data_IF_951560623490
#
_entry.id   IF_951560623490
#
_cell.length_a   1.000
_cell.length_b   1.000
_cell.length_c   1.000
_cell.angle_alpha   90.00
_cell.angle_beta   90.00
_cell.angle_gamma   90.00
#
_symmetry.space_group_name_H-M   'P 1'
#
loop_
_entity.id
_entity.type
_entity.pdbx_description
1 polymer ?
2 non-polymer ?
3 non-polymer ?
4 non-polymer ?
5 water ?
#
# COMPACT_ATOMS: atom_id res chain seq x y z
N UNK A 1 -6.69 41.53 7.83
CA UNK A 1 -7.98 41.35 8.55
C UNK A 1 -8.00 39.98 9.21
N UNK A 2 -8.09 39.98 10.53
CA UNK A 2 -8.08 38.76 11.31
C UNK A 2 -9.19 37.79 10.91
N UNK A 3 -10.40 38.31 10.73
CA UNK A 3 -11.54 37.47 10.37
C UNK A 3 -11.41 36.77 9.02
N UNK A 4 -10.75 37.42 8.07
CA UNK A 4 -10.54 36.84 6.75
C UNK A 4 -9.53 35.69 6.85
N UNK A 5 -8.49 35.89 7.63
CA UNK A 5 -7.47 34.85 7.81
C UNK A 5 -8.09 33.65 8.54
N UNK A 6 -8.98 33.93 9.49
CA UNK A 6 -9.64 32.86 10.23
C UNK A 6 -10.53 32.02 9.32
N UNK A 7 -11.31 32.69 8.47
CA UNK A 7 -12.18 31.98 7.55
C UNK A 7 -11.36 31.16 6.56
N UNK A 8 -10.22 31.69 6.13
CA UNK A 8 -9.37 30.92 5.22
C UNK A 8 -8.84 29.69 5.93
N UNK A 9 -8.45 29.86 7.19
CA UNK A 9 -7.92 28.73 7.95
C UNK A 9 -8.98 27.63 8.08
N UNK A 10 -10.24 28.03 8.27
CA UNK A 10 -11.33 27.07 8.36
C UNK A 10 -11.43 26.31 7.03
N UNK A 11 -11.29 27.02 5.92
CA UNK A 11 -11.35 26.40 4.59
C UNK A 11 -10.14 25.46 4.37
N UNK A 12 -8.98 25.86 4.89
CA UNK A 12 -7.76 25.04 4.76
C UNK A 12 -7.90 23.74 5.52
N UNK A 13 -8.45 23.83 6.73
CA UNK A 13 -8.65 22.67 7.60
C UNK A 13 -9.67 21.72 6.99
N UNK A 14 -10.81 22.24 6.54
CA UNK A 14 -11.83 21.39 5.92
C UNK A 14 -11.31 20.71 4.65
N UNK A 15 -10.46 21.41 3.91
CA UNK A 15 -9.87 20.85 2.69
C UNK A 15 -8.97 19.68 3.11
N UNK A 16 -8.19 19.86 4.19
CA UNK A 16 -7.33 18.80 4.70
C UNK A 16 -8.14 17.60 5.15
N UNK A 17 -9.24 17.85 5.85
CA UNK A 17 -10.09 16.74 6.31
C UNK A 17 -10.57 15.92 5.12
N UNK A 18 -11.01 16.60 4.07
CA UNK A 18 -11.47 15.89 2.87
C UNK A 18 -10.34 15.13 2.18
N UNK A 19 -9.17 15.75 2.09
CA UNK A 19 -8.06 15.07 1.46
C UNK A 19 -7.56 13.87 2.25
N UNK A 20 -7.54 13.98 3.59
CA UNK A 20 -7.12 12.84 4.41
C UNK A 20 -8.11 11.70 4.25
N UNK A 21 -9.39 12.02 4.14
CA UNK A 21 -10.41 10.99 3.97
C UNK A 21 -10.20 10.28 2.64
N UNK A 22 -9.82 11.04 1.61
CA UNK A 22 -9.55 10.46 0.28
C UNK A 22 -8.34 9.56 0.32
N UNK A 23 -7.32 9.96 1.07
CA UNK A 23 -6.10 9.17 1.24
C UNK A 23 -6.47 7.85 1.94
N UNK A 24 -7.28 7.93 2.99
CA UNK A 24 -7.69 6.72 3.69
C UNK A 24 -8.45 5.79 2.72
N UNK A 25 -9.39 6.35 1.95
CA UNK A 25 -10.16 5.57 0.98
C UNK A 25 -9.30 4.92 -0.08
N UNK A 26 -8.36 5.68 -0.65
CA UNK A 26 -7.48 5.15 -1.68
C UNK A 26 -6.59 4.04 -1.13
N UNK A 27 -6.09 4.22 0.09
CA UNK A 27 -5.24 3.20 0.71
C UNK A 27 -6.03 1.90 0.93
N UNK A 28 -7.26 2.04 1.42
CA UNK A 28 -8.12 0.87 1.65
C UNK A 28 -8.40 0.16 0.31
N UNK A 29 -8.64 0.95 -0.75
CA UNK A 29 -8.89 0.39 -2.07
C UNK A 29 -7.65 -0.39 -2.52
N UNK A 30 -6.47 0.23 -2.34
CA UNK A 30 -5.20 -0.39 -2.74
C UNK A 30 -4.90 -1.64 -1.93
N UNK A 31 -5.45 -1.73 -0.72
CA UNK A 31 -5.23 -2.90 0.12
C UNK A 31 -6.27 -3.99 -0.11
N UNK A 32 -7.10 -3.82 -1.13
CA UNK A 32 -8.09 -4.84 -1.45
C UNK A 32 -9.49 -4.68 -0.89
N UNK A 33 -9.78 -3.56 -0.24
CA UNK A 33 -11.12 -3.38 0.32
C UNK A 33 -12.15 -3.40 -0.80
N UNK A 34 -13.12 -4.31 -0.70
CA UNK A 34 -14.19 -4.44 -1.69
C UNK A 34 -15.33 -3.52 -1.24
N UNK A 35 -16.12 -3.02 -2.19
CA UNK A 35 -17.22 -2.12 -1.85
C UNK A 35 -18.21 -2.74 -0.85
N UNK A 36 -18.54 -1.98 0.19
CA UNK A 36 -19.49 -2.47 1.19
C UNK A 36 -18.96 -3.62 2.04
N UNK A 37 -17.66 -3.90 1.93
CA UNK A 37 -17.06 -4.98 2.69
C UNK A 37 -15.97 -4.45 3.61
N UNK A 38 -15.73 -5.12 4.72
CA UNK A 38 -14.68 -4.65 5.60
C UNK A 38 -13.40 -5.17 4.97
N UNK A 39 -12.26 -4.61 5.35
CA UNK A 39 -11.04 -5.13 4.74
C UNK A 39 -10.04 -5.57 5.79
N UNK A 40 -9.15 -6.45 5.36
CA UNK A 40 -8.16 -7.04 6.23
C UNK A 40 -6.76 -6.66 5.80
N UNK A 41 -5.89 -6.48 6.78
CA UNK A 41 -4.52 -6.08 6.53
C UNK A 41 -3.59 -6.81 7.51
N UNK A 42 -2.39 -7.13 7.04
CA UNK A 42 -1.39 -7.77 7.89
C UNK A 42 0.00 -7.28 7.51
N UNK A 43 0.94 -7.37 8.44
CA UNK A 43 2.33 -6.97 8.17
C UNK A 43 3.14 -8.27 8.19
N UNK A 44 2.41 -9.38 8.31
CA UNK A 44 3.00 -10.72 8.34
C UNK A 44 3.84 -11.04 9.57
N UNK A 45 3.80 -10.19 10.58
CA UNK A 45 4.55 -10.42 11.80
C UNK A 45 3.79 -11.38 12.73
N UNK A 46 4.51 -12.28 13.39
CA UNK A 46 3.87 -13.23 14.30
C UNK A 46 4.06 -12.76 15.75
N UNK A 47 3.00 -12.82 16.55
CA UNK A 47 3.08 -12.36 17.93
C UNK A 47 1.95 -12.95 18.77
N UNK A 48 2.08 -12.86 20.11
CA UNK A 48 1.06 -13.36 21.04
C UNK A 48 -0.23 -12.59 20.81
N UNK A 49 -1.36 -13.19 21.20
CA UNK A 49 -2.66 -12.56 20.99
C UNK A 49 -2.82 -11.16 21.58
N UNK A 50 -2.36 -10.95 22.81
CA UNK A 50 -2.50 -9.64 23.43
C UNK A 50 -1.83 -8.56 22.59
N UNK A 51 -0.71 -8.89 21.95
CA UNK A 51 0.02 -7.96 21.10
C UNK A 51 -0.79 -7.62 19.85
N UNK A 52 -1.44 -8.64 19.28
CA UNK A 52 -2.25 -8.43 18.08
C UNK A 52 -3.39 -7.48 18.43
N UNK A 53 -4.10 -7.75 19.53
CA UNK A 53 -5.20 -6.91 19.95
C UNK A 53 -4.77 -5.47 20.12
N UNK A 54 -3.65 -5.30 20.81
CA UNK A 54 -3.10 -3.97 21.10
C UNK A 54 -2.79 -3.25 19.80
N UNK A 55 -2.09 -3.93 18.89
CA UNK A 55 -1.73 -3.34 17.62
C UNK A 55 -2.95 -2.95 16.80
N UNK A 56 -3.90 -3.86 16.60
CA UNK A 56 -5.09 -3.54 15.82
C UNK A 56 -5.92 -2.43 16.45
N UNK A 57 -6.07 -2.49 17.77
CA UNK A 57 -6.81 -1.47 18.49
C UNK A 57 -6.18 -0.10 18.25
N UNK A 58 -4.85 -0.05 18.29
CA UNK A 58 -4.14 1.22 18.07
C UNK A 58 -4.44 1.80 16.70
N UNK A 59 -4.66 0.93 15.72
CA UNK A 59 -4.95 1.35 14.35
C UNK A 59 -6.45 1.59 14.17
N UNK A 60 -7.18 1.53 15.28
CA UNK A 60 -8.62 1.72 15.26
C UNK A 60 -9.34 0.67 14.41
N UNK A 61 -8.86 -0.56 14.56
CA UNK A 61 -9.43 -1.70 13.90
C UNK A 61 -9.56 -2.76 14.98
N UNK A 62 -9.59 -4.03 14.60
CA UNK A 62 -9.70 -5.11 15.57
C UNK A 62 -9.09 -6.35 14.96
N UNK A 63 -8.78 -7.33 15.79
CA UNK A 63 -8.22 -8.59 15.27
C UNK A 63 -9.32 -9.11 14.33
N UNK A 64 -8.89 -9.55 13.15
CA UNK A 64 -9.80 -10.05 12.14
C UNK A 64 -10.81 -11.09 12.65
N UNK A 65 -12.06 -10.92 12.26
CA UNK A 65 -13.15 -11.81 12.64
C UNK A 65 -13.95 -12.28 11.41
N UNK A 66 -13.91 -13.59 11.10
CA UNK A 66 -14.68 -14.07 9.95
C UNK A 66 -16.14 -14.20 10.39
N UNK A 67 -17.04 -13.42 9.78
CA UNK A 67 -18.47 -13.47 10.11
C UNK A 67 -19.18 -14.44 9.18
N UNK A 68 -18.50 -14.87 8.13
CA UNK A 68 -19.07 -15.81 7.17
C UNK A 68 -17.93 -16.41 6.35
N UNK A 69 -18.26 -17.33 5.45
CA UNK A 69 -17.23 -18.01 4.65
C UNK A 69 -16.47 -17.11 3.68
N UNK A 70 -17.13 -16.11 3.12
CA UNK A 70 -16.45 -15.19 2.20
C UNK A 70 -15.35 -14.47 2.97
N UNK A 71 -15.69 -13.94 4.14
CA UNK A 71 -14.70 -13.22 4.94
C UNK A 71 -13.60 -14.16 5.42
N UNK A 72 -13.96 -15.41 5.69
CA UNK A 72 -12.98 -16.38 6.17
C UNK A 72 -11.93 -16.59 5.07
N UNK A 73 -12.40 -16.72 3.83
CA UNK A 73 -11.52 -16.93 2.69
C UNK A 73 -10.64 -15.70 2.50
N UNK A 74 -11.23 -14.53 2.65
CA UNK A 74 -10.50 -13.27 2.50
C UNK A 74 -9.37 -13.19 3.54
N UNK A 75 -9.69 -13.52 4.79
CA UNK A 75 -8.70 -13.49 5.85
C UNK A 75 -7.60 -14.52 5.58
N UNK A 76 -8.00 -15.70 5.11
CA UNK A 76 -7.07 -16.78 4.79
C UNK A 76 -6.06 -16.34 3.72
N UNK A 77 -6.55 -15.63 2.71
CA UNK A 77 -5.72 -15.17 1.59
C UNK A 77 -4.75 -14.08 2.04
N UNK A 78 -5.21 -13.18 2.90
CA UNK A 78 -4.36 -12.11 3.41
C UNK A 78 -3.27 -12.68 4.33
N UNK A 79 -3.66 -13.56 5.25
CA UNK A 79 -2.72 -14.15 6.21
C UNK A 79 -1.63 -15.04 5.62
N UNK A 80 -2.01 -15.97 4.75
CA UNK A 80 -1.03 -16.86 4.12
C UNK A 80 -0.46 -17.91 5.10
N UNK A 81 -0.66 -17.69 6.39
CA UNK A 81 -0.18 -18.62 7.42
C UNK A 81 -1.18 -18.63 8.58
N UNK A 82 -0.84 -19.31 9.69
CA UNK A 82 -1.77 -19.33 10.82
C UNK A 82 -1.87 -17.93 11.41
N UNK A 83 -3.08 -17.50 11.74
CA UNK A 83 -3.28 -16.16 12.29
C UNK A 83 -4.37 -16.14 13.33
N UNK A 84 -4.23 -15.29 14.34
CA UNK A 84 -5.25 -15.16 15.38
C UNK A 84 -6.50 -14.50 14.83
N UNK A 85 -7.64 -14.88 15.40
CA UNK A 85 -8.93 -14.29 15.04
C UNK A 85 -9.43 -13.57 16.29
N UNK A 86 -10.32 -12.60 16.09
CA UNK A 86 -10.88 -11.86 17.20
C UNK A 86 -11.99 -12.62 17.91
N UNK A 87 -11.68 -13.86 18.28
CA UNK A 87 -12.62 -14.77 18.94
C UNK A 87 -11.89 -15.52 20.07
N UNK A 88 -12.46 -15.54 21.27
CA UNK A 88 -11.82 -16.27 22.39
C UNK A 88 -12.88 -16.77 23.37
N UNK A 89 -12.50 -17.70 24.26
CA UNK A 89 -13.45 -18.16 25.28
C UNK A 89 -12.81 -17.89 26.64
N UNK A 90 -12.10 -16.77 26.72
CA UNK A 90 -11.43 -16.33 27.95
C UNK A 90 -12.39 -16.00 29.08
N UNK A 91 -13.52 -15.37 28.73
CA UNK A 91 -14.49 -14.97 29.73
C UNK A 91 -15.18 -16.14 30.41
N UNK A 92 -15.61 -17.13 29.62
CA UNK A 92 -16.29 -18.31 30.14
C UNK A 92 -15.86 -19.49 29.29
N UNK A 93 -15.06 -20.38 29.88
CA UNK A 93 -14.57 -21.56 29.16
C UNK A 93 -15.64 -22.30 28.39
N UNK A 94 -15.33 -22.63 27.13
CA UNK A 94 -16.27 -23.34 26.29
C UNK A 94 -17.21 -22.42 25.52
N UNK A 95 -17.33 -21.17 25.91
CA UNK A 95 -18.24 -20.28 25.29
C UNK A 95 -17.55 -19.17 24.48
N UNK A 96 -17.33 -19.43 23.21
CA UNK A 96 -16.62 -18.48 22.43
C UNK A 96 -17.36 -17.18 22.14
N UNK A 97 -16.63 -16.07 22.18
CA UNK A 97 -17.23 -14.75 21.98
C UNK A 97 -16.30 -13.87 21.14
N UNK A 98 -16.88 -12.92 20.42
CA UNK A 98 -16.07 -12.01 19.64
C UNK A 98 -15.39 -11.06 20.63
N UNK A 99 -14.19 -10.59 20.30
CA UNK A 99 -13.49 -9.67 21.19
C UNK A 99 -14.27 -8.38 21.35
N UNK A 100 -15.11 -8.07 20.38
CA UNK A 100 -15.93 -6.87 20.41
C UNK A 100 -17.33 -7.12 20.99
N UNK A 101 -17.58 -8.35 21.44
CA UNK A 101 -18.87 -8.65 22.02
C UNK A 101 -19.77 -9.59 21.23
N UNK A 102 -20.51 -10.40 21.96
CA UNK A 102 -21.43 -11.34 21.34
C UNK A 102 -20.92 -12.77 21.24
N UNK A 103 -21.86 -13.70 21.30
CA UNK A 103 -21.53 -15.10 21.20
C UNK A 103 -21.21 -15.47 19.75
N UNK A 104 -20.26 -16.39 19.58
CA UNK A 104 -19.86 -16.81 18.23
C UNK A 104 -21.05 -17.38 17.46
N UNK A 105 -21.18 -16.99 16.20
CA UNK A 105 -22.26 -17.53 15.38
C UNK A 105 -21.60 -18.40 14.31
N UNK A 106 -21.29 -17.82 13.16
CA UNK A 106 -20.62 -18.60 12.13
C UNK A 106 -19.28 -19.11 12.66
N UNK A 107 -18.92 -20.34 12.30
CA UNK A 107 -17.66 -20.92 12.74
C UNK A 107 -17.10 -21.84 11.66
N UNK A 108 -15.82 -22.17 11.75
CA UNK A 108 -15.24 -23.04 10.73
C UNK A 108 -14.18 -23.96 11.36
N UNK A 109 -14.55 -24.56 12.48
CA UNK A 109 -13.67 -25.45 13.24
C UNK A 109 -13.25 -26.69 12.49
N UNK A 110 -11.97 -27.06 12.67
CA UNK A 110 -11.46 -28.29 12.09
C UNK A 110 -12.18 -29.38 12.88
N UNK A 111 -12.19 -30.60 12.36
CA UNK A 111 -12.81 -31.72 13.06
C UNK A 111 -12.15 -31.87 14.43
N UNK A 112 -12.97 -32.13 15.45
CA UNK A 112 -12.53 -32.32 16.83
C UNK A 112 -11.99 -31.07 17.53
N UNK A 113 -12.31 -29.90 17.00
CA UNK A 113 -11.93 -28.63 17.61
C UNK A 113 -13.23 -27.85 17.80
N UNK A 114 -13.27 -26.93 18.79
CA UNK A 114 -12.20 -26.59 19.73
C UNK A 114 -12.10 -27.69 20.79
N UNK A 115 -10.94 -27.80 21.45
CA UNK A 115 -10.77 -28.84 22.46
C UNK A 115 -10.08 -28.38 23.74
N UNK A 116 -9.78 -27.10 23.86
CA UNK A 116 -9.12 -26.55 25.07
C UNK A 116 -8.02 -27.52 25.51
N UNK A 117 -7.18 -27.88 24.55
CA UNK A 117 -6.11 -28.84 24.75
C UNK A 117 -5.09 -28.53 25.85
N UNK A 118 -4.68 -29.58 26.56
CA UNK A 118 -3.69 -29.45 27.62
C UNK A 118 -4.08 -28.57 28.78
N UNK A 119 -3.19 -27.65 29.14
CA UNK A 119 -3.45 -26.72 30.24
C UNK A 119 -4.56 -25.73 29.86
N UNK A 120 -4.90 -25.73 28.57
CA UNK A 120 -5.96 -24.86 28.10
C UNK A 120 -5.66 -24.06 26.84
N UNK A 121 -6.71 -23.74 26.09
CA UNK A 121 -6.59 -22.96 24.87
C UNK A 121 -7.81 -22.07 24.80
N UNK A 122 -7.59 -20.76 24.91
CA UNK A 122 -8.71 -19.82 24.85
C UNK A 122 -8.74 -18.89 23.64
N UNK A 123 -7.73 -18.99 22.77
CA UNK A 123 -7.70 -18.19 21.57
C UNK A 123 -7.97 -19.05 20.36
N UNK A 124 -8.09 -18.40 19.20
CA UNK A 124 -8.40 -19.11 17.97
C UNK A 124 -7.55 -18.65 16.79
N UNK A 125 -7.07 -19.62 16.03
CA UNK A 125 -6.28 -19.32 14.84
C UNK A 125 -6.90 -19.94 13.61
N UNK A 126 -6.85 -19.20 12.51
CA UNK A 126 -7.31 -19.73 11.24
C UNK A 126 -6.04 -20.39 10.73
N UNK A 127 -6.12 -21.65 10.36
CA UNK A 127 -4.95 -22.38 9.88
C UNK A 127 -5.08 -22.86 8.43
N UNK A 128 -4.75 -24.14 8.20
CA UNK A 128 -4.80 -24.74 6.87
C UNK A 128 -6.21 -24.98 6.31
N UNK A 129 -6.38 -24.60 5.05
CA UNK A 129 -7.66 -24.71 4.36
C UNK A 129 -8.59 -23.65 4.90
N UNK A 130 -8.09 -22.83 5.82
CA UNK A 130 -8.92 -21.79 6.39
C UNK A 130 -9.71 -22.31 7.59
N UNK A 131 -9.50 -23.56 7.98
CA UNK A 131 -10.21 -24.12 9.14
C UNK A 131 -9.67 -23.46 10.40
N UNK A 132 -10.37 -23.68 11.51
CA UNK A 132 -10.00 -23.08 12.80
C UNK A 132 -9.54 -24.08 13.86
N UNK A 133 -8.63 -23.63 14.72
CA UNK A 133 -8.13 -24.43 15.84
C UNK A 133 -8.01 -23.53 17.05
N UNK A 134 -8.53 -23.94 18.22
CA UNK A 134 -8.34 -23.08 19.40
C UNK A 134 -6.91 -23.34 19.87
N UNK A 135 -6.24 -22.27 20.31
CA UNK A 135 -4.84 -22.38 20.68
C UNK A 135 -4.53 -21.47 21.86
N UNK A 136 -3.34 -21.61 22.42
CA UNK A 136 -2.94 -20.76 23.53
C UNK A 136 -2.79 -19.31 23.06
N UNK A 137 -3.36 -18.39 23.82
CA UNK A 137 -3.26 -16.97 23.52
C UNK A 137 -1.80 -16.49 23.64
N UNK A 138 -0.98 -17.25 24.34
CA UNK A 138 0.44 -16.91 24.51
C UNK A 138 1.30 -17.30 23.30
N UNK A 139 0.77 -18.17 22.45
CA UNK A 139 1.49 -18.59 21.26
C UNK A 139 1.56 -17.42 20.29
N UNK A 140 2.56 -17.43 19.41
CA UNK A 140 2.72 -16.36 18.44
C UNK A 140 2.22 -16.74 17.07
N UNK A 141 1.23 -15.99 16.58
CA UNK A 141 0.68 -16.24 15.26
C UNK A 141 0.56 -14.91 14.51
N UNK A 142 0.37 -14.98 13.21
CA UNK A 142 0.28 -13.79 12.37
C UNK A 142 -0.79 -12.79 12.79
N UNK A 143 -0.38 -11.52 12.83
CA UNK A 143 -1.27 -10.42 13.21
C UNK A 143 -2.05 -9.92 11.99
N UNK A 144 -3.36 -10.08 12.03
CA UNK A 144 -4.22 -9.65 10.93
C UNK A 144 -5.33 -8.79 11.53
N UNK A 145 -5.47 -7.56 11.03
CA UNK A 145 -6.49 -6.66 11.53
C UNK A 145 -7.61 -6.47 10.53
N UNK A 146 -8.79 -6.15 11.03
CA UNK A 146 -9.92 -5.89 10.16
C UNK A 146 -10.37 -4.46 10.42
N UNK A 147 -10.88 -3.83 9.37
CA UNK A 147 -11.37 -2.46 9.44
C UNK A 147 -12.78 -2.49 8.86
N UNK A 148 -13.69 -1.63 9.36
CA UNK A 148 -15.11 -1.51 8.96
C UNK A 148 -15.44 -1.39 7.49
N UNK A 149 -16.58 -1.96 7.10
CA UNK A 149 -17.04 -1.91 5.72
C UNK A 149 -17.36 -0.48 5.34
N UNK B 1 -1.32 38.95 20.44
CA UNK B 1 -1.37 37.48 20.70
C UNK B 1 -2.17 36.79 19.61
N UNK B 2 -3.40 37.25 19.38
CA UNK B 2 -4.27 36.66 18.37
C UNK B 2 -3.60 36.54 16.99
N UNK B 3 -2.99 37.63 16.53
CA UNK B 3 -2.34 37.58 15.22
C UNK B 3 -1.17 36.59 15.22
N UNK B 4 -0.49 36.49 16.36
CA UNK B 4 0.64 35.57 16.46
C UNK B 4 0.17 34.11 16.50
N UNK B 5 -0.93 33.85 17.21
CA UNK B 5 -1.46 32.50 17.28
C UNK B 5 -1.94 32.07 15.90
N UNK B 6 -2.57 32.98 15.20
CA UNK B 6 -3.09 32.70 13.87
C UNK B 6 -1.91 32.39 12.92
N UNK B 7 -0.85 33.19 12.99
CA UNK B 7 0.33 32.99 12.15
C UNK B 7 0.93 31.62 12.41
N UNK B 8 1.10 31.30 13.69
CA UNK B 8 1.66 30.02 14.09
C UNK B 8 0.78 28.86 13.63
N UNK B 9 -0.53 29.05 13.64
CA UNK B 9 -1.41 27.99 13.18
C UNK B 9 -1.38 27.82 11.66
N UNK B 10 -1.19 28.91 10.94
CA UNK B 10 -1.09 28.81 9.48
C UNK B 10 0.18 28.02 9.15
N UNK B 11 1.23 28.21 9.97
CA UNK B 11 2.48 27.49 9.75
C UNK B 11 2.27 25.99 9.97
N UNK B 12 1.55 25.64 11.04
CA UNK B 12 1.25 24.25 11.35
C UNK B 12 0.42 23.60 10.23
N UNK B 13 -0.53 24.33 9.69
CA UNK B 13 -1.35 23.80 8.61
C UNK B 13 -0.51 23.51 7.35
N UNK B 14 0.37 24.43 6.99
CA UNK B 14 1.23 24.24 5.82
C UNK B 14 2.07 22.97 5.99
N UNK B 15 2.58 22.79 7.21
CA UNK B 15 3.39 21.62 7.53
C UNK B 15 2.56 20.35 7.39
N UNK B 16 1.33 20.37 7.93
CA UNK B 16 0.45 19.22 7.82
C UNK B 16 0.13 18.87 6.37
N UNK B 17 -0.07 19.90 5.54
CA UNK B 17 -0.38 19.67 4.14
C UNK B 17 0.79 18.99 3.43
N UNK B 18 2.02 19.40 3.77
CA UNK B 18 3.22 18.79 3.17
C UNK B 18 3.36 17.34 3.65
N UNK B 19 3.07 17.13 4.92
CA UNK B 19 3.18 15.79 5.48
C UNK B 19 2.14 14.88 4.79
N UNK B 20 0.92 15.39 4.57
CA UNK B 20 -0.10 14.57 3.91
C UNK B 20 0.31 14.26 2.48
N UNK B 21 0.92 15.23 1.80
CA UNK B 21 1.34 14.98 0.42
C UNK B 21 2.44 13.90 0.42
N UNK B 22 3.27 13.91 1.45
CA UNK B 22 4.35 12.94 1.58
C UNK B 22 3.73 11.54 1.76
N UNK B 23 2.67 11.47 2.56
CA UNK B 23 1.98 10.21 2.81
C UNK B 23 1.42 9.65 1.49
N UNK B 24 0.88 10.54 0.68
CA UNK B 24 0.33 10.16 -0.63
C UNK B 24 1.44 9.66 -1.56
N UNK B 25 2.59 10.34 -1.55
CA UNK B 25 3.71 9.95 -2.40
C UNK B 25 4.30 8.60 -1.98
N UNK B 26 4.45 8.42 -0.67
CA UNK B 26 4.99 7.17 -0.18
C UNK B 26 4.03 6.02 -0.48
N UNK B 27 2.73 6.29 -0.36
CA UNK B 27 1.75 5.26 -0.66
C UNK B 27 1.83 4.82 -2.12
N UNK B 28 1.83 5.79 -3.04
CA UNK B 28 1.89 5.48 -4.47
C UNK B 28 3.15 4.68 -4.80
N UNK B 29 4.28 5.12 -4.26
CA UNK B 29 5.57 4.47 -4.46
C UNK B 29 5.50 3.02 -3.96
N UNK B 30 5.00 2.81 -2.74
CA UNK B 30 4.89 1.47 -2.18
C UNK B 30 3.99 0.58 -3.03
N UNK B 31 3.04 1.18 -3.73
CA UNK B 31 2.13 0.43 -4.58
C UNK B 31 2.62 0.29 -6.02
N UNK B 32 3.87 0.70 -6.28
CA UNK B 32 4.42 0.55 -7.62
C UNK B 32 4.45 1.71 -8.59
N UNK B 33 4.02 2.90 -8.17
CA UNK B 33 4.04 4.05 -9.08
C UNK B 33 5.46 4.36 -9.52
N UNK B 34 5.68 4.45 -10.83
CA UNK B 34 6.99 4.74 -11.38
C UNK B 34 7.19 6.25 -11.55
N UNK B 35 8.44 6.70 -11.42
CA UNK B 35 8.75 8.12 -11.57
C UNK B 35 8.22 8.63 -12.90
N UNK B 36 7.57 9.79 -12.86
CA UNK B 36 7.02 10.39 -14.06
C UNK B 36 5.93 9.60 -14.78
N UNK B 37 5.43 8.55 -14.17
CA UNK B 37 4.38 7.74 -14.79
C UNK B 37 3.09 7.79 -13.96
N UNK B 38 1.97 7.52 -14.61
CA UNK B 38 0.68 7.53 -13.92
C UNK B 38 0.64 6.38 -12.94
N UNK B 39 -0.14 6.54 -11.89
CA UNK B 39 -0.28 5.51 -10.87
C UNK B 39 -1.54 4.67 -11.17
N UNK B 40 -1.34 3.36 -11.36
CA UNK B 40 -2.42 2.41 -11.63
C UNK B 40 -2.65 1.53 -10.41
N UNK B 41 -3.90 1.33 -10.04
CA UNK B 41 -4.19 0.56 -8.83
C UNK B 41 -5.57 -0.13 -8.86
N UNK B 42 -5.68 -1.27 -8.19
CA UNK B 42 -6.94 -2.01 -8.18
C UNK B 42 -7.21 -2.65 -6.82
N UNK B 43 -8.48 -2.92 -6.53
CA UNK B 43 -8.84 -3.61 -5.29
C UNK B 43 -9.23 -5.05 -5.66
N UNK B 44 -9.02 -5.39 -6.94
CA UNK B 44 -9.32 -6.70 -7.50
C UNK B 44 -10.81 -7.04 -7.54
N UNK B 45 -11.66 -6.04 -7.39
CA UNK B 45 -13.09 -6.27 -7.42
C UNK B 45 -13.64 -6.15 -8.83
N UNK B 46 -14.55 -7.06 -9.20
CA UNK B 46 -15.15 -7.04 -10.55
C UNK B 46 -16.54 -6.46 -10.42
N UNK B 47 -16.88 -5.56 -11.34
CA UNK B 47 -18.18 -4.90 -11.31
C UNK B 47 -18.47 -4.29 -12.68
N UNK B 48 -19.73 -3.87 -12.91
CA UNK B 48 -20.10 -3.26 -14.19
C UNK B 48 -19.33 -1.96 -14.40
N UNK B 49 -19.20 -1.56 -15.67
CA UNK B 49 -18.45 -0.35 -15.99
C UNK B 49 -18.93 0.88 -15.23
N UNK B 50 -20.24 1.06 -15.12
CA UNK B 50 -20.79 2.21 -14.41
C UNK B 50 -20.27 2.28 -12.98
N UNK B 51 -20.14 1.12 -12.34
CA UNK B 51 -19.64 1.07 -10.97
C UNK B 51 -18.15 1.37 -10.92
N UNK B 52 -17.42 0.90 -11.93
CA UNK B 52 -16.00 1.19 -11.96
C UNK B 52 -15.83 2.69 -12.06
N UNK B 53 -16.58 3.34 -12.95
CA UNK B 53 -16.46 4.79 -13.10
C UNK B 53 -16.79 5.54 -11.83
N UNK B 54 -17.84 5.13 -11.14
CA UNK B 54 -18.23 5.79 -9.92
C UNK B 54 -17.16 5.63 -8.87
N UNK B 55 -16.63 4.41 -8.77
CA UNK B 55 -15.60 4.12 -7.78
C UNK B 55 -14.33 4.94 -7.98
N UNK B 56 -13.79 4.97 -9.20
CA UNK B 56 -12.58 5.74 -9.42
C UNK B 56 -12.83 7.23 -9.20
N UNK B 57 -13.99 7.72 -9.62
CA UNK B 57 -14.35 9.12 -9.44
C UNK B 57 -14.37 9.50 -7.96
N UNK B 58 -14.93 8.61 -7.14
CA UNK B 58 -15.00 8.87 -5.72
C UNK B 58 -13.60 8.97 -5.08
N UNK B 59 -12.62 8.31 -5.70
CA UNK B 59 -11.24 8.35 -5.22
C UNK B 59 -10.47 9.48 -5.87
N UNK B 60 -11.17 10.26 -6.70
CA UNK B 60 -10.58 11.37 -7.42
C UNK B 60 -9.62 10.92 -8.51
N UNK B 61 -9.85 9.73 -9.05
CA UNK B 61 -9.04 9.22 -10.13
C UNK B 61 -9.96 8.95 -11.31
N UNK B 62 -9.52 8.15 -12.29
CA UNK B 62 -10.38 7.83 -13.44
C UNK B 62 -10.14 6.38 -13.83
N UNK B 63 -11.03 5.80 -14.63
CA UNK B 63 -10.85 4.41 -15.05
C UNK B 63 -9.57 4.36 -15.88
N UNK B 64 -8.71 3.40 -15.58
CA UNK B 64 -7.42 3.27 -16.27
C UNK B 64 -7.46 3.35 -17.79
N UNK B 65 -6.56 4.14 -18.35
CA UNK B 65 -6.46 4.32 -19.80
C UNK B 65 -5.01 4.21 -20.29
N UNK B 66 -4.73 3.23 -21.16
CA UNK B 66 -3.40 3.02 -21.74
C UNK B 66 -3.20 3.98 -22.90
N UNK B 67 -2.22 4.88 -22.81
CA UNK B 67 -1.95 5.85 -23.88
C UNK B 67 -0.85 5.32 -24.80
N UNK B 68 -0.15 4.29 -24.35
CA UNK B 68 0.91 3.68 -25.12
C UNK B 68 1.16 2.27 -24.64
N UNK B 69 2.08 1.57 -25.29
CA UNK B 69 2.39 0.18 -24.95
C UNK B 69 2.94 0.02 -23.54
N UNK B 70 3.68 1.01 -23.07
CA UNK B 70 4.25 0.98 -21.74
C UNK B 70 3.15 1.04 -20.69
N UNK B 71 2.19 1.95 -20.89
CA UNK B 71 1.08 2.07 -19.96
C UNK B 71 0.18 0.86 -20.02
N UNK B 72 0.04 0.28 -21.20
CA UNK B 72 -0.81 -0.88 -21.37
C UNK B 72 -0.24 -2.06 -20.57
N UNK B 73 1.07 -2.24 -20.62
CA UNK B 73 1.74 -3.32 -19.89
C UNK B 73 1.57 -3.07 -18.39
N UNK B 74 1.71 -1.81 -17.97
CA UNK B 74 1.56 -1.44 -16.57
C UNK B 74 0.19 -1.84 -16.04
N UNK B 75 -0.86 -1.48 -16.78
CA UNK B 75 -2.22 -1.82 -16.40
C UNK B 75 -2.40 -3.33 -16.37
N UNK B 76 -1.82 -3.99 -17.37
CA UNK B 76 -1.91 -5.45 -17.47
C UNK B 76 -1.38 -6.13 -16.21
N UNK B 77 -0.20 -5.71 -15.75
CA UNK B 77 0.35 -6.35 -14.56
C UNK B 77 -0.36 -6.01 -13.25
N UNK B 78 -1.02 -4.87 -13.20
CA UNK B 78 -1.77 -4.49 -12.00
C UNK B 78 -3.08 -5.28 -11.95
N UNK B 79 -3.74 -5.39 -13.10
CA UNK B 79 -5.03 -6.08 -13.17
C UNK B 79 -4.97 -7.59 -12.95
N UNK B 80 -4.04 -8.27 -13.62
CA UNK B 80 -3.91 -9.72 -13.46
C UNK B 80 -5.02 -10.48 -14.20
N UNK B 81 -6.22 -9.91 -14.19
CA UNK B 81 -7.38 -10.49 -14.85
C UNK B 81 -7.97 -9.49 -15.85
N UNK B 82 -9.13 -9.81 -16.41
CA UNK B 82 -9.76 -8.91 -17.37
C UNK B 82 -10.25 -7.66 -16.64
N UNK B 83 -9.96 -6.49 -17.19
CA UNK B 83 -10.33 -5.23 -16.56
C UNK B 83 -10.85 -4.18 -17.54
N UNK B 84 -11.81 -3.38 -17.10
CA UNK B 84 -12.34 -2.31 -17.94
C UNK B 84 -11.32 -1.19 -18.14
N UNK B 85 -11.33 -0.61 -19.33
CA UNK B 85 -10.46 0.51 -19.63
C UNK B 85 -11.41 1.71 -19.75
N UNK B 86 -10.88 2.93 -19.60
CA UNK B 86 -11.74 4.10 -19.68
C UNK B 86 -11.98 4.51 -21.12
N UNK B 87 -12.56 3.59 -21.89
CA UNK B 87 -12.82 3.81 -23.31
C UNK B 87 -14.17 3.19 -23.70
N UNK B 88 -14.97 3.91 -24.48
CA UNK B 88 -16.26 3.38 -24.94
C UNK B 88 -16.61 3.98 -26.30
N UNK B 89 -17.48 3.31 -27.06
CA UNK B 89 -17.91 3.84 -28.35
C UNK B 89 -19.44 4.04 -28.28
N UNK B 90 -19.87 4.61 -27.16
CA UNK B 90 -21.28 4.90 -26.88
C UNK B 90 -21.93 5.99 -27.76
N UNK B 91 -21.16 6.98 -28.19
CA UNK B 91 -21.69 8.06 -29.02
C UNK B 91 -21.89 7.62 -30.48
N UNK B 92 -20.81 7.22 -31.13
CA UNK B 92 -20.88 6.74 -32.50
C UNK B 92 -20.22 5.38 -32.51
N UNK B 93 -20.99 4.35 -32.87
CA UNK B 93 -20.49 2.98 -32.93
C UNK B 93 -19.23 2.90 -33.79
N UNK B 94 -18.20 2.26 -33.24
CA UNK B 94 -16.96 2.13 -33.96
C UNK B 94 -15.98 3.23 -33.60
N UNK B 95 -16.50 4.33 -33.05
CA UNK B 95 -15.65 5.46 -32.67
C UNK B 95 -15.39 5.41 -31.16
N UNK B 96 -14.29 4.76 -30.78
CA UNK B 96 -13.98 4.69 -29.36
C UNK B 96 -13.39 6.00 -28.88
N UNK B 97 -13.83 6.42 -27.70
CA UNK B 97 -13.41 7.68 -27.09
C UNK B 97 -13.05 7.44 -25.62
N UNK B 98 -12.08 8.20 -25.12
CA UNK B 98 -11.69 8.09 -23.72
C UNK B 98 -12.81 8.71 -22.88
N UNK B 99 -13.09 8.11 -21.73
CA UNK B 99 -14.12 8.65 -20.86
C UNK B 99 -13.76 10.06 -20.39
N UNK B 100 -12.49 10.43 -20.53
CA UNK B 100 -12.06 11.78 -20.13
C UNK B 100 -12.00 12.71 -21.32
N UNK B 101 -12.43 12.21 -22.48
CA UNK B 101 -12.46 13.02 -23.69
C UNK B 101 -11.40 12.72 -24.73
N UNK B 102 -11.76 12.87 -26.00
CA UNK B 102 -10.81 12.62 -27.07
C UNK B 102 -10.95 11.29 -27.79
N UNK B 103 -10.50 11.26 -29.03
CA UNK B 103 -10.56 10.05 -29.83
C UNK B 103 -9.41 9.15 -29.47
N UNK B 104 -9.64 7.86 -29.61
CA UNK B 104 -8.68 6.83 -29.31
C UNK B 104 -7.40 7.03 -30.13
N UNK B 105 -6.27 7.14 -29.46
CA UNK B 105 -5.01 7.27 -30.18
C UNK B 105 -4.43 5.85 -30.25
N UNK B 106 -3.88 5.37 -29.14
CA UNK B 106 -3.30 4.03 -29.07
C UNK B 106 -4.37 2.97 -28.85
N UNK B 107 -4.15 1.78 -29.40
CA UNK B 107 -5.08 0.67 -29.24
C UNK B 107 -4.28 -0.62 -29.29
N UNK B 108 -4.86 -1.70 -28.78
CA UNK B 108 -4.16 -2.98 -28.77
C UNK B 108 -5.17 -4.09 -28.92
N UNK B 109 -6.07 -3.92 -29.88
CA UNK B 109 -7.12 -4.88 -30.15
C UNK B 109 -6.65 -6.29 -30.45
N UNK B 110 -7.45 -7.25 -30.00
CA UNK B 110 -7.18 -8.67 -30.23
C UNK B 110 -7.70 -8.95 -31.66
N UNK B 111 -7.28 -10.06 -32.25
CA UNK B 111 -7.71 -10.39 -33.62
C UNK B 111 -9.22 -10.47 -33.67
N UNK B 112 -9.80 -9.93 -34.75
CA UNK B 112 -11.25 -9.96 -34.94
C UNK B 112 -11.99 -9.06 -33.94
N UNK B 113 -11.26 -8.13 -33.32
CA UNK B 113 -11.87 -7.21 -32.36
C UNK B 113 -11.46 -5.80 -32.77
N UNK B 114 -12.31 -4.78 -32.49
CA UNK B 114 -13.62 -4.84 -31.82
C UNK B 114 -14.67 -5.40 -32.78
N UNK B 115 -15.61 -6.16 -32.26
CA UNK B 115 -16.63 -6.75 -33.13
C UNK B 115 -18.07 -6.39 -32.74
N UNK B 116 -18.25 -5.63 -31.66
CA UNK B 116 -19.58 -5.22 -31.21
C UNK B 116 -20.51 -6.46 -31.17
N UNK B 117 -19.92 -7.58 -30.75
CA UNK B 117 -20.61 -8.87 -30.69
C UNK B 117 -21.97 -8.90 -30.00
N UNK B 118 -22.85 -9.77 -30.52
CA UNK B 118 -24.18 -9.94 -29.96
C UNK B 118 -25.08 -8.73 -30.05
N UNK B 119 -25.78 -8.45 -28.95
CA UNK B 119 -26.67 -7.31 -28.87
C UNK B 119 -25.91 -5.98 -28.84
N UNK B 120 -24.58 -6.06 -28.81
CA UNK B 120 -23.77 -4.87 -28.81
C UNK B 120 -22.74 -4.82 -27.68
N UNK B 121 -21.57 -4.29 -27.99
CA UNK B 121 -20.48 -4.16 -27.02
C UNK B 121 -19.89 -2.75 -27.15
N UNK B 122 -20.14 -1.89 -26.18
CA UNK B 122 -19.60 -0.55 -26.25
C UNK B 122 -18.50 -0.23 -25.22
N UNK B 123 -18.14 -1.21 -24.38
CA UNK B 123 -17.05 -1.02 -23.42
C UNK B 123 -15.82 -1.80 -23.84
N UNK B 124 -14.72 -1.61 -23.13
CA UNK B 124 -13.46 -2.25 -23.47
C UNK B 124 -12.74 -2.86 -22.27
N UNK B 125 -12.26 -4.09 -22.44
CA UNK B 125 -11.51 -4.78 -21.39
C UNK B 125 -10.13 -5.15 -21.89
N UNK B 126 -9.13 -5.00 -21.02
CA UNK B 126 -7.79 -5.43 -21.36
C UNK B 126 -7.81 -6.87 -20.82
N UNK B 127 -7.52 -7.83 -21.69
CA UNK B 127 -7.56 -9.23 -21.31
C UNK B 127 -6.22 -9.94 -21.37
N UNK B 128 -6.20 -11.16 -21.88
CA UNK B 128 -4.99 -11.98 -21.97
C UNK B 128 -3.88 -11.37 -22.82
N UNK B 129 -2.67 -11.45 -22.32
CA UNK B 129 -1.50 -10.92 -23.00
C UNK B 129 -1.56 -9.41 -23.18
N UNK B 130 -2.49 -8.77 -22.48
CA UNK B 130 -2.61 -7.33 -22.57
C UNK B 130 -3.36 -6.82 -23.79
N UNK B 131 -3.98 -7.73 -24.54
CA UNK B 131 -4.74 -7.33 -25.73
C UNK B 131 -6.12 -6.84 -25.29
N UNK B 132 -6.84 -6.21 -26.22
CA UNK B 132 -8.16 -5.66 -25.90
C UNK B 132 -9.33 -6.39 -26.56
N UNK B 133 -10.47 -6.39 -25.87
CA UNK B 133 -11.70 -6.98 -26.38
C UNK B 133 -12.85 -6.07 -25.99
N UNK B 134 -13.69 -5.69 -26.96
CA UNK B 134 -14.82 -4.86 -26.58
C UNK B 134 -15.83 -5.79 -25.95
N UNK B 135 -16.57 -5.30 -24.96
CA UNK B 135 -17.52 -6.15 -24.25
C UNK B 135 -18.67 -5.29 -23.75
N UNK B 136 -19.72 -5.94 -23.28
CA UNK B 136 -20.88 -5.22 -22.74
C UNK B 136 -20.47 -4.43 -21.51
N UNK B 137 -20.98 -3.20 -21.41
CA UNK B 137 -20.67 -2.36 -20.27
C UNK B 137 -21.34 -2.89 -19.01
N UNK B 138 -22.37 -3.71 -19.18
CA UNK B 138 -23.08 -4.29 -18.04
C UNK B 138 -22.36 -5.50 -17.47
N UNK B 139 -21.38 -6.03 -18.19
CA UNK B 139 -20.62 -7.19 -17.71
C UNK B 139 -19.71 -6.74 -16.54
N UNK B 140 -19.34 -7.68 -15.68
CA UNK B 140 -18.50 -7.36 -14.52
C UNK B 140 -17.04 -7.69 -14.75
N UNK B 141 -16.18 -6.69 -14.62
CA UNK B 141 -14.76 -6.88 -14.81
C UNK B 141 -14.00 -6.08 -13.77
N UNK B 142 -12.72 -6.38 -13.60
CA UNK B 142 -11.90 -5.71 -12.60
C UNK B 142 -11.80 -4.21 -12.72
N UNK B 143 -11.94 -3.56 -11.56
CA UNK B 143 -11.86 -2.10 -11.47
C UNK B 143 -10.41 -1.65 -11.27
N UNK B 144 -9.90 -0.91 -12.25
CA UNK B 144 -8.54 -0.40 -12.17
C UNK B 144 -8.63 1.09 -12.36
N UNK B 145 -8.15 1.85 -11.39
CA UNK B 145 -8.20 3.30 -11.47
C UNK B 145 -6.82 3.85 -11.76
N UNK B 146 -6.78 5.06 -12.32
CA UNK B 146 -5.50 5.69 -12.59
C UNK B 146 -5.48 7.05 -11.94
N UNK B 147 -4.29 7.46 -11.52
CA UNK B 147 -4.07 8.75 -10.90
C UNK B 147 -2.91 9.35 -11.66
N UNK B 148 -2.85 10.70 -11.78
CA UNK B 148 -1.78 11.39 -12.50
C UNK B 148 -0.33 11.17 -12.07
N UNK B 149 0.58 11.29 -13.03
CA UNK B 149 1.99 11.11 -12.77
C UNK B 149 2.52 12.18 -11.82
N UNK C 1 -16.46 35.03 19.83
CA UNK C 1 -16.29 34.34 18.52
C UNK C 1 -14.82 34.11 18.21
N UNK C 2 -14.13 35.15 17.74
CA UNK C 2 -12.73 35.06 17.37
C UNK C 2 -11.87 34.12 18.19
N UNK C 3 -11.72 34.41 19.48
CA UNK C 3 -10.90 33.58 20.35
C UNK C 3 -11.40 32.15 20.49
N UNK C 4 -12.72 31.99 20.56
CA UNK C 4 -13.27 30.65 20.68
C UNK C 4 -12.97 29.85 19.40
N UNK C 5 -13.16 30.47 18.24
CA UNK C 5 -12.89 29.79 16.97
C UNK C 5 -11.41 29.46 16.84
N UNK C 6 -10.58 30.35 17.35
CA UNK C 6 -9.14 30.17 17.29
C UNK C 6 -8.74 28.97 18.16
N UNK C 7 -9.30 28.90 19.36
CA UNK C 7 -9.00 27.79 20.26
C UNK C 7 -9.51 26.47 19.65
N UNK C 8 -10.65 26.54 18.97
CA UNK C 8 -11.19 25.33 18.37
C UNK C 8 -10.28 24.83 17.24
N UNK C 9 -9.83 25.74 16.39
CA UNK C 9 -8.97 25.33 15.29
C UNK C 9 -7.65 24.73 15.74
N UNK C 10 -7.18 25.09 16.93
CA UNK C 10 -5.95 24.51 17.43
C UNK C 10 -6.24 23.03 17.73
N UNK C 11 -7.43 22.75 18.26
CA UNK C 11 -7.82 21.38 18.57
C UNK C 11 -8.11 20.64 17.26
N UNK C 12 -8.66 21.33 16.27
CA UNK C 12 -8.94 20.72 14.96
C UNK C 12 -7.61 20.29 14.32
N UNK C 13 -6.60 21.15 14.43
CA UNK C 13 -5.28 20.87 13.87
C UNK C 13 -4.61 19.69 14.60
N UNK C 14 -4.69 19.68 15.93
CA UNK C 14 -4.08 18.58 16.69
C UNK C 14 -4.81 17.28 16.38
N UNK C 15 -6.11 17.36 16.14
CA UNK C 15 -6.88 16.16 15.81
C UNK C 15 -6.40 15.62 14.46
N UNK C 16 -6.22 16.52 13.49
CA UNK C 16 -5.76 16.10 12.19
C UNK C 16 -4.34 15.55 12.25
N UNK C 17 -3.51 16.09 13.13
CA UNK C 17 -2.16 15.57 13.28
C UNK C 17 -2.21 14.13 13.80
N UNK C 18 -3.09 13.87 14.77
CA UNK C 18 -3.23 12.52 15.34
C UNK C 18 -3.74 11.56 14.29
N UNK C 19 -4.72 12.01 13.52
CA UNK C 19 -5.27 11.17 12.48
C UNK C 19 -4.20 10.83 11.43
N UNK C 20 -3.41 11.83 11.02
CA UNK C 20 -2.39 11.55 10.00
C UNK C 20 -1.32 10.59 10.54
N UNK C 21 -0.97 10.74 11.81
CA UNK C 21 0.01 9.85 12.42
C UNK C 21 -0.53 8.42 12.37
N UNK C 22 -1.82 8.26 12.64
CA UNK C 22 -2.47 6.96 12.63
C UNK C 22 -2.47 6.38 11.22
N UNK C 23 -2.81 7.21 10.24
CA UNK C 23 -2.81 6.81 8.85
C UNK C 23 -1.39 6.31 8.49
N UNK C 24 -0.37 7.03 8.92
CA UNK C 24 1.01 6.62 8.62
C UNK C 24 1.33 5.27 9.28
N UNK C 25 0.85 5.06 10.51
CA UNK C 25 1.06 3.79 11.19
C UNK C 25 0.39 2.65 10.42
N UNK C 26 -0.84 2.87 9.96
CA UNK C 26 -1.56 1.87 9.21
C UNK C 26 -0.87 1.59 7.87
N UNK C 27 -0.39 2.63 7.19
CA UNK C 27 0.28 2.37 5.93
C UNK C 27 1.59 1.60 6.14
N UNK C 28 2.34 1.97 7.17
CA UNK C 28 3.59 1.27 7.47
C UNK C 28 3.28 -0.23 7.73
N UNK C 29 2.25 -0.48 8.55
CA UNK C 29 1.81 -1.84 8.86
C UNK C 29 1.49 -2.61 7.57
N UNK C 30 0.68 -2.02 6.70
CA UNK C 30 0.32 -2.70 5.46
C UNK C 30 1.54 -2.85 4.54
N UNK C 31 2.56 -2.01 4.76
CA UNK C 31 3.78 -2.07 3.96
C UNK C 31 4.75 -3.13 4.48
N UNK C 32 4.38 -3.81 5.57
CA UNK C 32 5.23 -4.86 6.11
C UNK C 32 6.14 -4.49 7.27
N UNK C 33 6.05 -3.25 7.72
CA UNK C 33 6.85 -2.76 8.84
C UNK C 33 6.63 -3.68 10.06
N UNK C 34 7.71 -4.27 10.57
CA UNK C 34 7.64 -5.15 11.73
C UNK C 34 7.90 -4.29 12.96
N UNK C 35 7.29 -4.66 14.08
CA UNK C 35 7.44 -3.92 15.33
C UNK C 35 8.90 -3.60 15.66
N UNK C 36 9.15 -2.34 15.99
CA UNK C 36 10.50 -1.91 16.34
C UNK C 36 11.58 -2.20 15.31
N UNK C 37 11.21 -2.40 14.05
CA UNK C 37 12.19 -2.66 13.00
C UNK C 37 12.11 -1.57 11.92
N UNK C 38 13.24 -1.25 11.31
CA UNK C 38 13.26 -0.26 10.25
C UNK C 38 12.64 -0.99 9.06
N UNK C 39 12.03 -0.28 8.13
CA UNK C 39 11.47 -1.01 7.01
C UNK C 39 11.88 -0.48 5.65
N UNK C 40 11.90 -1.40 4.69
CA UNK C 40 12.34 -1.12 3.33
C UNK C 40 11.17 -1.23 2.37
N UNK C 41 11.14 -0.33 1.40
CA UNK C 41 10.06 -0.29 0.42
C UNK C 41 10.61 0.00 -0.96
N UNK C 42 9.95 -0.56 -1.98
CA UNK C 42 10.39 -0.33 -3.36
C UNK C 42 9.19 -0.25 -4.27
N UNK C 43 9.33 0.47 -5.37
CA UNK C 43 8.26 0.56 -6.35
C UNK C 43 8.67 -0.36 -7.52
N UNK C 44 9.77 -1.09 -7.32
CA UNK C 44 10.34 -2.01 -8.30
C UNK C 44 10.91 -1.35 -9.54
N UNK C 45 11.14 -0.04 -9.46
CA UNK C 45 11.70 0.69 -10.60
C UNK C 45 13.22 0.67 -10.57
N UNK C 46 13.85 0.53 -11.73
CA UNK C 46 15.31 0.53 -11.82
C UNK C 46 15.74 1.88 -12.38
N UNK C 47 16.73 2.50 -11.74
CA UNK C 47 17.20 3.82 -12.13
C UNK C 47 18.63 4.04 -11.60
N UNK C 48 19.31 5.10 -12.08
CA UNK C 48 20.67 5.42 -11.63
C UNK C 48 20.68 5.84 -10.16
N UNK C 49 21.81 5.64 -9.50
CA UNK C 49 21.93 5.97 -8.08
C UNK C 49 21.46 7.36 -7.68
N UNK C 50 21.84 8.39 -8.43
CA UNK C 50 21.44 9.75 -8.09
C UNK C 50 19.91 9.88 -8.05
N UNK C 51 19.21 9.18 -8.94
CA UNK C 51 17.75 9.26 -8.94
C UNK C 51 17.15 8.53 -7.74
N UNK C 52 17.80 7.45 -7.31
CA UNK C 52 17.29 6.72 -6.15
C UNK C 52 17.44 7.62 -4.94
N UNK C 53 18.59 8.27 -4.80
CA UNK C 53 18.81 9.16 -3.67
C UNK C 53 17.79 10.28 -3.67
N UNK C 54 17.56 10.89 -4.82
CA UNK C 54 16.60 11.98 -4.90
C UNK C 54 15.20 11.48 -4.57
N UNK C 55 14.86 10.30 -5.07
CA UNK C 55 13.54 9.74 -4.83
C UNK C 55 13.33 9.42 -3.35
N UNK C 56 14.28 8.74 -2.72
CA UNK C 56 14.10 8.43 -1.30
C UNK C 56 14.13 9.72 -0.45
N UNK C 57 14.94 10.69 -0.85
CA UNK C 57 15.02 11.95 -0.11
C UNK C 57 13.66 12.64 -0.08
N UNK C 58 12.96 12.65 -1.22
CA UNK C 58 11.64 13.24 -1.31
C UNK C 58 10.68 12.61 -0.33
N UNK C 59 10.79 11.29 -0.19
CA UNK C 59 9.91 10.52 0.71
C UNK C 59 10.41 10.59 2.15
N UNK C 60 11.40 11.43 2.38
CA UNK C 60 11.98 11.58 3.72
C UNK C 60 12.56 10.28 4.25
N UNK C 61 13.17 9.51 3.36
CA UNK C 61 13.79 8.27 3.74
C UNK C 61 15.21 8.32 3.20
N UNK C 62 15.89 7.19 3.16
CA UNK C 62 17.26 7.13 2.64
C UNK C 62 17.42 5.87 1.80
N UNK C 63 18.43 5.83 0.95
CA UNK C 63 18.67 4.64 0.14
C UNK C 63 19.02 3.54 1.12
N UNK C 64 18.40 2.38 0.97
CA UNK C 64 18.58 1.25 1.88
C UNK C 64 20.02 0.91 2.24
N UNK C 65 20.25 0.72 3.53
CA UNK C 65 21.57 0.35 4.04
C UNK C 65 21.47 -0.76 5.08
N UNK C 66 22.06 -1.93 4.79
CA UNK C 66 22.02 -3.03 5.76
C UNK C 66 23.15 -2.84 6.78
N UNK C 67 22.82 -2.94 8.07
CA UNK C 67 23.83 -2.76 9.11
C UNK C 67 24.23 -4.13 9.67
N UNK C 68 23.52 -5.17 9.27
CA UNK C 68 23.80 -6.53 9.71
C UNK C 68 23.19 -7.53 8.72
N UNK C 69 23.47 -8.81 8.93
CA UNK C 69 22.98 -9.86 8.03
C UNK C 69 21.47 -9.93 7.93
N UNK C 70 20.77 -9.62 9.02
CA UNK C 70 19.32 -9.66 9.00
C UNK C 70 18.75 -8.59 8.06
N UNK C 71 19.20 -7.35 8.24
CA UNK C 71 18.74 -6.24 7.39
C UNK C 71 19.13 -6.47 5.95
N UNK C 72 20.31 -7.08 5.74
CA UNK C 72 20.79 -7.35 4.40
C UNK C 72 19.82 -8.29 3.70
N UNK C 73 19.33 -9.29 4.45
CA UNK C 73 18.39 -10.25 3.89
C UNK C 73 17.04 -9.57 3.66
N UNK C 74 16.66 -8.68 4.57
CA UNK C 74 15.40 -7.96 4.44
C UNK C 74 15.38 -7.13 3.13
N UNK C 75 16.48 -6.44 2.87
CA UNK C 75 16.58 -5.64 1.65
C UNK C 75 16.51 -6.57 0.45
N UNK C 76 17.25 -7.68 0.52
CA UNK C 76 17.27 -8.65 -0.56
C UNK C 76 15.85 -9.13 -0.93
N UNK C 77 15.07 -9.49 0.08
CA UNK C 77 13.71 -9.96 -0.11
C UNK C 77 12.77 -8.92 -0.73
N UNK C 78 12.93 -7.67 -0.33
CA UNK C 78 12.11 -6.58 -0.85
C UNK C 78 12.45 -6.28 -2.31
N UNK C 79 13.75 -6.18 -2.61
CA UNK C 79 14.19 -5.86 -3.96
C UNK C 79 13.90 -6.94 -5.00
N UNK C 80 14.21 -8.19 -4.66
CA UNK C 80 14.01 -9.31 -5.58
C UNK C 80 14.98 -9.32 -6.77
N UNK C 81 15.68 -8.21 -6.97
CA UNK C 81 16.66 -8.10 -8.04
C UNK C 81 17.81 -7.26 -7.51
N UNK C 82 18.77 -6.91 -8.37
CA UNK C 82 19.91 -6.11 -7.93
C UNK C 82 19.37 -4.73 -7.52
N UNK C 83 19.83 -4.23 -6.38
CA UNK C 83 19.37 -2.94 -5.87
C UNK C 83 20.50 -2.12 -5.28
N UNK C 84 20.48 -0.82 -5.55
CA UNK C 84 21.49 0.07 -5.02
C UNK C 84 21.38 0.16 -3.50
N UNK C 85 22.53 0.28 -2.84
CA UNK C 85 22.55 0.44 -1.40
C UNK C 85 23.06 1.86 -1.16
N UNK C 86 22.78 2.41 0.01
CA UNK C 86 23.23 3.76 0.31
C UNK C 86 24.68 3.78 0.74
N UNK C 87 25.57 3.25 -0.12
CA UNK C 87 27.01 3.17 0.17
C UNK C 87 27.78 3.48 -1.13
N UNK C 88 28.81 4.31 -1.05
CA UNK C 88 29.62 4.65 -2.23
C UNK C 88 31.04 5.06 -1.83
N UNK C 89 31.98 5.01 -2.78
CA UNK C 89 33.34 5.48 -2.50
C UNK C 89 33.64 6.63 -3.46
N UNK C 90 32.62 7.46 -3.69
CA UNK C 90 32.70 8.64 -4.56
C UNK C 90 33.65 9.72 -4.06
N UNK C 91 33.73 9.87 -2.74
CA UNK C 91 34.60 10.88 -2.15
C UNK C 91 36.07 10.51 -2.24
N UNK C 92 36.40 9.29 -1.86
CA UNK C 92 37.77 8.81 -1.90
C UNK C 92 37.75 7.38 -2.42
N UNK C 93 38.29 7.21 -3.63
CA UNK C 93 38.33 5.90 -4.27
C UNK C 93 38.88 4.81 -3.36
N UNK C 94 38.14 3.69 -3.25
CA UNK C 94 38.59 2.59 -2.42
C UNK C 94 38.06 2.64 -1.00
N UNK C 95 37.57 3.81 -0.60
CA UNK C 95 37.04 4.03 0.74
C UNK C 95 35.53 4.14 0.75
N UNK C 96 34.84 3.02 0.94
CA UNK C 96 33.37 3.09 0.97
C UNK C 96 32.80 3.68 2.24
N UNK C 97 31.80 4.52 2.06
CA UNK C 97 31.14 5.20 3.16
C UNK C 97 29.63 5.22 2.98
N UNK C 98 28.90 5.34 4.08
CA UNK C 98 27.45 5.41 4.01
C UNK C 98 27.09 6.78 3.45
N UNK C 99 25.99 6.88 2.73
CA UNK C 99 25.59 8.17 2.18
C UNK C 99 25.19 9.06 3.35
N UNK C 100 24.75 8.44 4.43
CA UNK C 100 24.35 9.16 5.64
C UNK C 100 25.61 9.54 6.41
N UNK C 101 26.76 9.08 5.93
CA UNK C 101 28.03 9.39 6.58
C UNK C 101 28.68 8.28 7.38
N UNK C 102 30.00 8.22 7.34
CA UNK C 102 30.74 7.22 8.09
C UNK C 102 31.27 6.02 7.33
N UNK C 103 32.24 5.33 7.94
CA UNK C 103 32.84 4.14 7.37
C UNK C 103 32.00 2.89 7.68
N UNK C 104 32.09 1.87 6.83
CA UNK C 104 31.32 0.64 6.99
C UNK C 104 31.54 -0.17 8.28
N UNK C 105 30.43 -0.54 8.92
CA UNK C 105 30.49 -1.34 10.13
C UNK C 105 30.10 -2.78 9.83
N UNK C 106 29.58 -2.98 8.62
CA UNK C 106 29.17 -4.30 8.15
C UNK C 106 29.22 -4.31 6.64
N UNK C 107 29.60 -5.43 6.05
CA UNK C 107 29.67 -5.56 4.60
C UNK C 107 29.48 -7.00 4.21
N UNK C 108 29.12 -7.24 2.94
CA UNK C 108 28.91 -8.60 2.48
C UNK C 108 29.39 -8.73 1.04
N UNK C 109 30.62 -8.25 0.83
CA UNK C 109 31.24 -8.26 -0.48
C UNK C 109 31.38 -9.64 -1.11
N UNK C 110 31.08 -9.69 -2.40
CA UNK C 110 31.25 -10.90 -3.18
C UNK C 110 32.77 -11.03 -3.28
N UNK C 111 33.28 -12.24 -3.54
CA UNK C 111 34.73 -12.44 -3.64
C UNK C 111 35.39 -11.49 -4.64
N UNK C 112 36.49 -10.89 -4.25
CA UNK C 112 37.26 -9.96 -5.07
C UNK C 112 36.55 -8.65 -5.43
N UNK C 113 35.53 -8.29 -4.66
CA UNK C 113 34.81 -7.04 -4.84
C UNK C 113 35.05 -6.30 -3.54
N UNK C 114 35.01 -4.94 -3.56
CA UNK C 114 34.75 -4.03 -4.67
C UNK C 114 36.04 -3.93 -5.48
N UNK C 115 35.92 -3.74 -6.79
CA UNK C 115 37.12 -3.69 -7.61
C UNK C 115 37.27 -2.46 -8.53
N UNK C 116 36.29 -1.55 -8.48
CA UNK C 116 36.29 -0.36 -9.32
C UNK C 116 36.64 -0.80 -10.75
N UNK C 117 35.92 -1.82 -11.21
CA UNK C 117 36.12 -2.44 -12.51
C UNK C 117 35.97 -1.55 -13.74
N UNK C 118 36.86 -1.80 -14.71
CA UNK C 118 36.81 -1.06 -15.96
C UNK C 118 36.83 0.45 -15.81
N UNK C 119 35.88 1.10 -16.45
CA UNK C 119 35.82 2.56 -16.43
C UNK C 119 35.57 3.16 -15.04
N UNK C 120 35.27 2.31 -14.04
CA UNK C 120 35.06 2.83 -12.70
C UNK C 120 33.71 2.48 -12.09
N UNK C 121 33.72 2.22 -10.79
CA UNK C 121 32.52 1.83 -10.05
C UNK C 121 32.58 2.42 -8.65
N UNK C 122 31.66 3.35 -8.36
CA UNK C 122 31.65 3.99 -7.05
C UNK C 122 30.39 3.72 -6.23
N UNK C 123 29.44 2.99 -6.82
CA UNK C 123 28.22 2.63 -6.12
C UNK C 123 28.20 1.16 -5.77
N UNK C 124 27.19 0.76 -5.00
CA UNK C 124 27.09 -0.62 -4.56
C UNK C 124 25.69 -1.19 -4.76
N UNK C 125 25.65 -2.43 -5.25
CA UNK C 125 24.38 -3.11 -5.45
C UNK C 125 24.40 -4.41 -4.70
N UNK C 126 23.30 -4.71 -4.04
CA UNK C 126 23.16 -5.98 -3.34
C UNK C 126 22.58 -6.84 -4.47
N UNK C 127 23.19 -7.99 -4.74
CA UNK C 127 22.70 -8.84 -5.82
C UNK C 127 21.79 -9.96 -5.30
N UNK C 128 21.28 -10.77 -6.22
CA UNK C 128 20.35 -11.86 -5.89
C UNK C 128 20.87 -13.00 -5.00
N UNK C 129 21.99 -12.77 -4.33
CA UNK C 129 22.58 -13.76 -3.46
C UNK C 129 22.73 -13.11 -2.09
N UNK C 130 22.47 -11.81 -2.05
CA UNK C 130 22.63 -11.07 -0.82
C UNK C 130 24.03 -10.49 -0.79
N UNK C 131 24.88 -10.98 -1.67
CA UNK C 131 26.27 -10.50 -1.77
C UNK C 131 26.30 -9.12 -2.39
N UNK C 132 27.44 -8.44 -2.24
CA UNK C 132 27.59 -7.08 -2.77
C UNK C 132 28.60 -6.97 -3.92
N UNK C 133 28.32 -6.07 -4.84
CA UNK C 133 29.20 -5.79 -5.96
C UNK C 133 29.21 -4.30 -6.22
N UNK C 134 30.39 -3.69 -6.30
CA UNK C 134 30.41 -2.27 -6.58
C UNK C 134 30.14 -2.18 -8.08
N UNK C 135 29.37 -1.16 -8.47
CA UNK C 135 28.98 -1.00 -9.85
C UNK C 135 28.88 0.49 -10.20
N UNK C 136 28.77 0.78 -11.50
CA UNK C 136 28.65 2.17 -11.93
C UNK C 136 27.40 2.82 -11.34
N UNK C 137 27.57 4.02 -10.80
CA UNK C 137 26.45 4.78 -10.23
C UNK C 137 25.48 5.19 -11.35
N UNK C 138 25.95 5.10 -12.58
CA UNK C 138 25.15 5.47 -13.75
C UNK C 138 24.25 4.33 -14.22
N UNK C 139 24.57 3.11 -13.84
CA UNK C 139 23.77 1.95 -14.23
C UNK C 139 22.42 2.04 -13.49
N UNK C 140 21.41 1.37 -14.02
CA UNK C 140 20.08 1.40 -13.41
C UNK C 140 19.76 0.16 -12.62
N UNK C 141 19.56 0.32 -11.33
CA UNK C 141 19.22 -0.80 -10.46
C UNK C 141 17.99 -0.45 -9.62
N UNK C 142 17.37 -1.45 -9.01
CA UNK C 142 16.15 -1.25 -8.24
C UNK C 142 16.26 -0.27 -7.09
N UNK C 143 15.28 0.64 -7.00
CA UNK C 143 15.25 1.65 -5.96
C UNK C 143 14.60 1.10 -4.70
N UNK C 144 15.35 1.12 -3.60
CA UNK C 144 14.83 0.61 -2.33
C UNK C 144 15.09 1.66 -1.27
N UNK C 145 14.02 2.23 -0.72
CA UNK C 145 14.17 3.24 0.29
C UNK C 145 14.01 2.66 1.68
N UNK C 146 14.64 3.32 2.64
CA UNK C 146 14.62 2.89 4.04
C UNK C 146 13.98 3.94 4.92
N UNK C 147 13.22 3.48 5.91
CA UNK C 147 12.57 4.34 6.88
C UNK C 147 12.89 3.76 8.27
N UNK C 148 12.98 4.64 9.28
CA UNK C 148 13.29 4.31 10.67
C UNK C 148 12.40 3.30 11.39
N UNK C 149 13.00 2.59 12.34
CA UNK C 149 12.29 1.60 13.15
C UNK C 149 11.22 2.35 13.94
#
# INVERSE_FOLDING_TARGET
AIEVKLANMEAEINTLKSKLELTNKLHAFSMGKKSGKKFFVTNHERMPFSKVKALCSELRGTVAIPRNAEENKAIQEVAKTSAFLGITDEVTEGQFMYVTGGRLTYSNWKKDEPNDHGSGEDCVTIVDNGLWNDISCQASHTAVCEFPA
AIEVKLANMEAEINTLKSKLELTNKLHAFSMGKKSGKKFFVTNHERMPFSKVKALCSELRGTVAIPRNAEENKAIQEVAKTSAFLGITDEVTEGQFMYVTGGRLTYSNWKKDEPNDHGSGEDCVTIVDNGLWNDISCQASHTAVCEFPA
AIEVKLANMEAEINTLKSKLELTNKLHAFSMGKKSGKKFFVTNHERMPFSKVKALCSELRGTVAIPRNAEENKAIQEVAKTSAFLGITDEVTEGQFMYVTGGRLTYSNWKKDEPNDHGSGEDCVTIVDNGLWNDISCQASHTAVCEFPA
#
